data_IF_193449555608
#
_entry.id   IF_193449555608
#
_cell.length_a   1.000
_cell.length_b   1.000
_cell.length_c   1.000
_cell.angle_alpha   90.00
_cell.angle_beta   90.00
_cell.angle_gamma   90.00
#
_symmetry.space_group_name_H-M   'P 1'
#
loop_
_entity.id
_entity.type
_entity.pdbx_description
1 polymer ?
#
# COMPACT_ATOMS: atom_id res chain seq x y z
N UNK A 1 12.03 10.06 9.45
CA UNK A 1 11.42 8.90 8.84
C UNK A 1 12.27 7.97 8.60
N UNK A 2 12.03 7.96 7.29
CA UNK A 2 12.52 7.08 6.07
C UNK A 2 14.29 6.55 6.73
N UNK A 3 14.75 7.92 6.81
CA UNK A 3 16.45 7.68 6.78
C UNK A 3 16.71 7.30 7.75
N UNK A 4 15.93 7.19 9.14
CA UNK A 4 16.38 6.45 10.30
C UNK A 4 15.34 5.01 10.13
N UNK A 5 15.09 4.15 9.76
CA UNK A 5 14.44 3.30 9.04
C UNK A 5 15.58 2.50 8.10
N UNK A 6 16.29 3.03 7.39
CA UNK A 6 16.64 2.86 6.07
C UNK A 6 16.02 1.69 5.34
N UNK A 7 14.74 1.49 4.85
CA UNK A 7 13.90 0.67 4.19
C UNK A 7 14.82 0.38 3.43
N UNK A 8 14.68 -0.95 2.52
CA UNK A 8 14.85 -1.55 1.47
C UNK A 8 13.96 -1.34 0.28
N UNK A 9 12.49 -1.14 0.29
CA UNK A 9 11.65 -0.73 -0.50
C UNK A 9 10.60 -0.04 0.60
N UNK A 10 10.14 1.07 0.03
CA UNK A 10 9.46 2.52 0.30
C UNK A 10 8.29 2.01 -0.94
N UNK A 11 6.94 2.03 -0.30
CA UNK A 11 5.63 2.67 -1.56
C UNK A 11 4.91 3.42 -0.87
N UNK A 12 5.04 4.86 -1.67
CA UNK A 12 3.83 5.52 -1.42
C UNK A 12 2.89 6.45 -2.21
N UNK A 13 2.02 6.07 -1.52
CA UNK A 13 0.54 6.43 -1.89
C UNK A 13 -0.10 8.35 -2.22
N UNK A 14 -0.97 8.84 -2.67
CA UNK A 14 -1.26 10.16 -2.73
C UNK A 14 -0.27 11.38 -2.82
N UNK A 15 1.26 11.18 -3.70
CA UNK A 15 2.52 11.78 -3.94
C UNK A 15 1.85 13.42 -4.29
N UNK A 16 1.09 13.52 -4.74
CA UNK A 16 0.70 15.28 -5.97
C UNK A 16 2.01 15.18 -6.35
N UNK A 17 3.24 14.53 -6.73
CA UNK A 17 4.61 14.58 -7.04
C UNK A 17 4.59 14.44 -8.42
N UNK A 18 5.61 15.29 -9.56
CA UNK A 18 5.76 14.91 -10.81
C UNK A 18 6.99 14.21 -11.03
N UNK A 19 7.08 13.42 -11.82
CA UNK A 19 8.70 12.43 -11.98
C UNK A 19 9.58 12.94 -11.64
N UNK A 20 10.04 14.37 -11.91
CA UNK A 20 11.00 15.23 -11.35
C UNK A 20 11.63 15.04 -9.97
N UNK A 21 10.44 15.28 -9.62
CA UNK A 21 10.35 15.41 -8.10
C UNK A 21 10.85 14.47 -7.03
N UNK A 22 9.83 13.23 -7.92
CA UNK A 22 10.13 11.67 -7.33
C UNK A 22 11.45 11.13 -7.94
N UNK A 23 12.44 11.69 -8.74
CA UNK A 23 13.60 11.14 -9.21
C UNK A 23 14.41 11.64 -8.02
N UNK A 24 14.08 13.05 -7.58
CA UNK A 24 14.63 13.92 -6.63
C UNK A 24 14.97 13.44 -5.55
N UNK A 25 13.78 12.67 -4.45
CA UNK A 25 13.55 11.97 -3.48
C UNK A 25 14.13 10.84 -3.70
N UNK A 26 14.49 9.68 -4.67
CA UNK A 26 14.98 8.13 -5.29
C UNK A 26 16.75 9.03 -4.45
N UNK A 27 16.58 9.66 -5.41
CA UNK A 27 18.84 9.93 -5.38
C UNK A 27 18.91 10.64 -3.75
N UNK A 28 17.93 11.06 -3.46
CA UNK A 28 18.53 12.05 -2.07
C UNK A 28 18.25 10.64 -0.58
N UNK A 29 17.62 9.99 -1.22
CA UNK A 29 17.09 8.84 -0.16
C UNK A 29 18.11 7.74 -0.83
N UNK A 30 18.71 7.71 -1.63
CA UNK A 30 19.95 6.84 -2.27
C UNK A 30 18.92 5.51 -2.39
N UNK A 31 18.32 5.91 -3.14
CA UNK A 31 17.37 4.55 -3.47
C UNK A 31 17.97 4.38 -5.17
N UNK A 32 18.13 3.00 -5.33
CA UNK A 32 18.50 2.42 -6.46
C UNK A 32 17.48 2.42 -7.67
N UNK A 33 16.24 2.04 -7.66
CA UNK A 33 15.09 2.27 -8.77
C UNK A 33 13.61 2.81 -8.16
N UNK A 34 13.19 3.14 -9.24
CA UNK A 34 11.76 3.59 -8.82
C UNK A 34 10.54 3.19 -10.30
N UNK A 35 9.55 2.85 -9.44
CA UNK A 35 8.47 2.64 -10.53
C UNK A 35 7.10 3.70 -10.54
N UNK A 36 6.84 4.41 -10.66
CA UNK A 36 5.75 5.26 -10.34
C UNK A 36 4.50 5.30 -11.50
N UNK A 37 3.40 5.55 -10.74
CA UNK A 37 2.34 5.33 -11.53
C UNK A 37 1.82 7.11 -11.09
N UNK A 38 1.64 8.19 -12.49
CA UNK A 38 0.56 8.89 -12.01
C UNK A 38 -0.84 8.93 -12.72
N UNK A 39 -1.49 9.76 -11.73
CA UNK A 39 -3.10 9.92 -11.62
C UNK A 39 -2.61 11.23 -12.45
N UNK A 40 -3.25 11.61 -13.53
CA UNK A 40 -3.90 12.64 -14.60
C UNK A 40 -4.97 13.53 -13.29
N UNK A 41 -5.63 13.12 -12.83
CA UNK A 41 -6.92 13.36 -12.01
C UNK A 41 -6.99 13.13 -10.44
N UNK A 42 -7.99 13.04 -9.98
CA UNK A 42 -8.48 13.10 -8.57
C UNK A 42 -7.68 11.93 -7.50
N UNK A 43 -6.91 12.31 -6.60
CA UNK A 43 -6.17 11.56 -5.57
C UNK A 43 -4.91 11.01 -6.38
N UNK A 44 -3.72 11.97 -6.62
CA UNK A 44 -2.07 12.00 -6.66
C UNK A 44 -1.84 10.51 -7.06
N UNK A 45 -0.38 10.41 -7.56
CA UNK A 45 0.07 8.98 -7.57
C UNK A 45 0.42 7.89 -7.20
N UNK A 46 1.11 7.25 -7.51
CA UNK A 46 1.71 5.55 -6.35
C UNK A 46 3.10 5.91 -6.89
N UNK A 47 3.62 5.50 -6.28
CA UNK A 47 5.44 4.83 -6.18
C UNK A 47 6.07 4.22 -5.53
N UNK A 48 6.64 2.87 -6.01
CA UNK A 48 7.68 1.88 -5.25
C UNK A 48 9.27 2.59 -5.71
N UNK A 49 9.67 2.59 -4.82
CA UNK A 49 11.24 3.27 -4.34
C UNK A 49 12.02 1.41 -3.67
N UNK A 50 12.73 1.27 -4.17
CA UNK A 50 13.80 0.14 -3.51
C UNK A 50 15.59 0.64 -3.83
N UNK A 51 16.88 -0.36 -2.58
CA UNK A 51 17.46 0.34 -2.81
C UNK A 51 18.61 -0.53 -3.86
N UNK A 52 19.56 0.01 -4.38
CA UNK A 52 20.74 -0.85 -5.28
C UNK A 52 20.65 -2.37 -5.38
N UNK A 53 20.69 -2.90 -4.01
CA UNK A 53 20.62 -4.36 -3.37
C UNK A 53 19.56 -5.21 -3.75
N UNK A 54 18.34 -4.72 -4.19
CA UNK A 54 16.83 -4.77 -4.43
C UNK A 54 17.06 -5.28 -5.63
N UNK A 55 16.69 -6.95 -6.35
CA UNK A 55 16.51 -6.54 -7.92
C UNK A 55 14.67 -6.59 -7.76
N UNK A 56 14.46 -5.88 -8.41
CA UNK A 56 12.89 -6.05 -8.57
C UNK A 56 12.51 -5.79 -9.73
N UNK A 57 11.61 -6.89 -10.35
CA UNK A 57 11.33 -7.21 -11.13
C UNK A 57 9.67 -6.85 -11.60
N UNK A 58 9.19 -5.60 -11.91
CA UNK A 58 7.68 -5.86 -12.27
C UNK A 58 7.22 -6.54 -12.96
N UNK A 59 6.01 -6.51 -11.96
CA UNK A 59 4.16 -7.53 -12.43
C UNK A 59 3.94 -6.99 -12.90
N UNK A 60 2.80 -6.23 -12.28
CA UNK A 60 1.47 -5.65 -12.97
C UNK A 60 1.45 -3.93 -12.09
N UNK A 61 0.78 -3.42 -12.51
CA UNK A 61 0.77 -2.20 -11.87
C UNK A 61 -0.77 -1.58 -12.52
N UNK A 62 -1.35 -0.75 -11.93
CA UNK A 62 -3.06 -0.03 -12.23
C UNK A 62 -2.66 1.47 -11.33
N UNK A 63 -3.80 2.15 -11.60
CA UNK A 63 -4.10 3.52 -10.74
C UNK A 63 -4.07 2.99 -8.89
N UNK A 64 -4.06 1.89 -8.66
CA UNK A 64 -5.11 1.28 -7.48
C UNK A 64 -3.26 0.40 -6.77
N UNK A 65 -2.57 0.00 -8.01
CA UNK A 65 -1.57 -0.72 -7.44
C UNK A 65 0.17 -0.70 -8.35
N UNK A 66 1.37 -1.24 -7.47
CA UNK A 66 2.28 -1.37 -7.84
C UNK A 66 2.56 -2.67 -7.63
N UNK A 67 3.18 -3.99 -8.16
CA UNK A 67 3.13 -5.09 -8.11
C UNK A 67 4.49 -5.71 -8.68
N UNK A 68 5.16 -6.41 -8.12
CA UNK A 68 6.66 -7.04 -8.51
C UNK A 68 7.10 -8.06 -7.05
N UNK A 69 8.10 -8.45 -8.00
CA UNK A 69 8.71 -9.86 -7.41
C UNK A 69 10.62 -9.02 -7.58
N UNK A 70 10.92 -9.63 -6.01
CA UNK A 70 12.02 -9.06 -5.38
C UNK A 70 13.14 -10.20 -5.43
N UNK A 71 14.10 -10.20 -6.01
CA UNK A 71 15.22 -11.16 -6.26
C UNK A 71 14.42 -12.20 -7.07
N UNK A 72 13.78 -12.29 -8.07
CA UNK A 72 13.15 -13.37 -8.85
C UNK A 72 14.11 -14.62 -9.64
N UNK A 73 13.40 -15.51 -9.37
CA UNK A 73 14.28 -16.74 -9.49
C UNK A 73 15.81 -17.35 -9.06
N UNK A 74 15.86 -16.16 -7.57
CA UNK A 74 16.77 -16.64 -6.59
C UNK A 74 16.16 -17.26 -5.49
N UNK A 75 16.28 -18.15 -4.55
CA UNK A 75 16.43 -18.66 -3.34
C UNK A 75 15.41 -18.21 -2.58
N UNK A 76 15.49 -16.80 -2.00
CA UNK A 76 15.21 -15.99 -1.30
C UNK A 76 14.07 -14.47 -1.96
N UNK A 77 13.58 -15.49 -3.18
CA UNK A 77 12.03 -14.84 -3.95
C UNK A 77 11.24 -14.64 -3.31
N UNK A 78 10.26 -13.16 -3.33
CA UNK A 78 9.07 -13.14 -2.91
C UNK A 78 8.32 -11.68 -2.84
N UNK A 79 7.44 -11.44 -3.44
CA UNK A 79 6.77 -10.90 -4.24
C UNK A 79 6.10 -9.33 -3.09
N UNK A 80 6.54 -8.33 -3.40
CA UNK A 80 5.85 -6.83 -3.12
C UNK A 80 4.77 -6.65 -4.01
N UNK A 81 3.34 -5.86 -3.03
CA UNK A 81 2.87 -5.35 -3.84
C UNK A 81 2.23 -3.94 -2.93
N UNK A 82 2.66 -2.60 -3.35
CA UNK A 82 2.02 -1.67 -3.10
C UNK A 82 0.73 -1.31 -3.07
N UNK A 83 -0.35 -1.37 -2.40
CA UNK A 83 -1.73 -1.37 -2.54
C UNK A 83 -2.26 0.35 -2.09
N UNK A 84 -3.46 0.98 -3.00
CA UNK A 84 -3.87 1.84 -2.88
C UNK A 84 -5.39 1.58 -3.04
N UNK A 85 -6.16 1.39 -2.11
CA UNK A 85 -7.10 0.80 -2.23
C UNK A 85 -8.34 2.34 -2.64
N UNK A 86 -9.32 2.00 -3.08
CA UNK A 86 -10.82 2.68 -3.50
C UNK A 86 -11.17 3.30 -2.18
N UNK A 87 -11.03 4.86 -2.28
CA UNK A 87 -11.30 5.68 -1.07
C UNK A 87 -13.24 6.08 -0.96
N UNK A 88 -13.81 5.36 -2.27
CA UNK A 88 -15.53 5.78 -2.07
C UNK A 88 -15.52 4.12 -1.49
N UNK A 89 -16.68 4.21 -0.61
CA UNK A 89 -16.63 2.77 -0.06
C UNK A 89 -18.00 1.88 -1.47
N UNK A 90 -18.05 2.67 -1.79
CA UNK A 90 -18.82 1.95 -2.93
C UNK A 90 -18.25 0.95 -4.43
N UNK A 91 -17.05 1.44 -3.91
CA UNK A 91 -16.49 1.23 -5.27
C UNK A 91 -15.14 -0.28 -4.58
N UNK A 92 -14.97 -0.26 -3.11
CA UNK A 92 -14.69 -1.20 -2.41
C UNK A 92 -14.39 -2.76 -3.16
N UNK A 93 -15.56 -3.24 -3.40
CA UNK A 93 -15.37 -4.33 -4.07
C UNK A 93 -14.22 -4.30 -5.81
N UNK A 94 -14.19 -3.24 -6.18
CA UNK A 94 -13.25 -3.30 -6.78
C UNK A 94 -11.38 -3.64 -6.43
N UNK A 95 -11.23 -2.69 -5.12
CA UNK A 95 -9.76 -2.99 -4.39
C UNK A 95 -10.18 -4.57 -4.28
N UNK A 96 -11.36 -5.26 -3.49
CA UNK A 96 -11.32 -6.39 -2.96
C UNK A 96 -10.98 -7.46 -4.42
N UNK A 97 -11.83 -7.39 -5.57
CA UNK A 97 -11.28 -8.43 -6.43
C UNK A 97 -9.87 -7.94 -7.42
N UNK A 98 -9.49 -6.83 -7.42
CA UNK A 98 -7.86 -6.62 -7.71
C UNK A 98 -7.08 -7.42 -6.75
N UNK A 99 -6.99 -7.59 -5.14
CA UNK A 99 -6.47 -8.48 -4.54
C UNK A 99 -6.60 -10.13 -4.41
N UNK A 100 -7.37 -10.00 -4.91
CA UNK A 100 -8.25 -11.60 -5.13
C UNK A 100 -7.37 -11.88 -6.91
N UNK A 101 -7.45 -11.04 -7.59
CA UNK A 101 -6.84 -11.36 -8.67
C UNK A 101 -5.22 -11.47 -8.83
N UNK A 102 -4.61 -10.14 -7.86
CA UNK A 102 -3.31 -10.59 -7.71
C UNK A 102 -2.41 -11.89 -6.77
N UNK A 103 -3.82 -12.49 -6.10
CA UNK A 103 -3.74 -13.53 -5.06
C UNK A 103 -3.69 -14.85 -6.08
N UNK A 104 -4.03 -15.25 -6.99
CA UNK A 104 -4.48 -15.56 -8.13
C UNK A 104 -3.14 -16.01 -9.20
N UNK A 105 -2.36 -15.30 -9.26
CA UNK A 105 -0.77 -15.28 -9.91
C UNK A 105 -0.12 -16.16 -9.40
N UNK A 106 0.31 -16.49 -8.23
CA UNK A 106 1.61 -17.25 -7.56
C UNK A 106 1.09 -17.20 -6.11
N UNK A 107 1.79 -18.47 -5.62
CA UNK A 107 2.15 -18.76 -4.21
C UNK A 107 3.13 -18.44 -3.73
N UNK A 108 4.27 -17.41 -3.95
CA UNK A 108 5.30 -17.24 -3.22
C UNK A 108 5.07 -16.52 -2.01
N UNK A 109 5.67 -16.30 -1.08
CA UNK A 109 5.73 -15.18 -0.05
C UNK A 109 5.36 -14.05 -0.79
N UNK A 110 4.35 -13.24 0.06
CA UNK A 110 3.81 -11.92 -0.60
C UNK A 110 3.79 -10.85 0.34
N UNK A 111 4.32 -10.28 0.19
CA UNK A 111 4.01 -8.69 1.65
C UNK A 111 3.17 -7.65 0.22
N UNK A 112 1.80 -7.49 1.21
CA UNK A 112 1.41 -6.21 0.63
C UNK A 112 0.97 -5.10 1.18
N UNK A 113 1.47 -3.95 1.12
CA UNK A 113 1.59 -3.18 1.63
C UNK A 113 1.09 -1.50 1.49
N UNK A 114 0.14 -0.67 2.08
CA UNK A 114 -0.50 0.50 1.23
C UNK A 114 -1.57 0.97 2.47
N UNK A 115 -2.28 1.61 1.83
CA UNK A 115 -3.60 2.38 2.44
C UNK A 115 -4.86 1.68 2.16
N UNK A 116 -5.38 0.74 2.32
CA UNK A 116 -6.20 -0.16 1.73
C UNK A 116 -7.99 0.55 1.78
N UNK A 117 -7.84 1.74 2.84
CA UNK A 117 -8.92 2.71 2.83
C UNK A 117 -10.26 1.97 3.13
N UNK A 118 -9.91 1.13 3.98
CA UNK A 118 -10.64 0.52 4.94
C UNK A 118 -10.44 -0.07 6.16
N UNK A 119 -10.95 -0.17 7.39
CA UNK A 119 -10.40 -1.01 8.92
C UNK A 119 -11.17 -2.03 8.74
N UNK A 120 -10.00 -3.41 9.51
CA UNK A 120 -10.79 -4.54 9.52
C UNK A 120 -11.32 -4.61 11.43
N UNK A 121 -11.18 -3.72 12.13
CA UNK A 121 -12.10 -3.55 13.50
C UNK A 121 -12.55 -2.06 13.93
N UNK A 122 -13.56 -1.33 14.30
CA UNK A 122 -14.12 -0.40 14.65
C UNK A 122 -13.34 0.03 15.71
N UNK A 123 -12.29 -0.36 16.59
CA UNK A 123 -11.04 0.27 17.42
C UNK A 123 -10.64 1.08 16.83
N UNK A 124 -10.04 0.84 15.43
CA UNK A 124 -8.92 1.10 14.16
C UNK A 124 -9.36 2.74 13.95
N UNK A 125 -10.59 3.21 14.28
CA UNK A 125 -11.31 4.08 14.30
C UNK A 125 -11.74 4.67 15.02
N UNK A 126 -10.90 6.18 15.73
CA UNK A 126 -12.08 7.50 16.87
C UNK A 126 -12.62 8.47 16.22
N UNK A 127 -13.67 8.46 16.24
CA UNK A 127 -14.85 9.54 16.32
C UNK A 127 -15.21 9.05 14.77
N UNK A 128 -16.12 10.35 14.60
CA UNK A 128 -16.58 10.23 13.12
C UNK A 128 -17.83 9.09 12.50
N UNK A 129 -18.27 9.20 11.51
CA UNK A 129 -19.51 8.28 11.33
C UNK A 129 -19.07 6.56 11.26
N UNK A 130 -19.15 5.77 11.89
CA UNK A 130 -19.48 4.45 12.16
C UNK A 130 -18.99 3.54 11.15
N UNK A 131 -18.09 3.00 10.52
CA UNK A 131 -18.06 1.88 9.65
C UNK A 131 -18.93 0.62 9.31
N UNK A 132 -19.78 0.46 8.78
CA UNK A 132 -21.08 -0.80 8.64
C UNK A 132 -20.18 -1.72 9.20
N UNK A 133 -20.49 -2.68 9.87
CA UNK A 133 -19.85 -3.98 10.05
C UNK A 133 -19.69 -5.35 9.21
N UNK A 134 -20.78 -4.52 7.85
CA UNK A 134 -20.58 -5.58 7.07
C UNK A 134 -19.56 -5.19 5.82
N UNK A 135 -18.79 -3.74 5.90
CA UNK A 135 -17.81 -3.23 5.11
C UNK A 135 -16.62 -4.17 5.59
N UNK A 136 -16.27 -3.89 6.97
CA UNK A 136 -15.60 -4.77 7.69
C UNK A 136 -15.28 -5.99 7.57
N UNK A 137 -16.63 -6.88 7.17
CA UNK A 137 -15.94 -7.99 7.14
C UNK A 137 -15.78 -8.54 5.91
N UNK A 138 -16.79 -7.97 5.06
CA UNK A 138 -16.33 -8.05 3.26
C UNK A 138 -14.84 -8.04 3.32
N UNK A 139 -13.78 -6.88 4.00
CA UNK A 139 -12.14 -6.78 3.83
C UNK A 139 -11.76 -8.07 4.39
N UNK A 140 -12.19 -8.33 6.13
CA UNK A 140 -11.48 -9.44 6.61
C UNK A 140 -11.82 -10.98 5.90
N UNK A 141 -12.67 -10.84 5.40
CA UNK A 141 -13.11 -12.09 4.30
C UNK A 141 -11.47 -12.31 2.89
N UNK A 142 -11.65 -11.09 2.22
CA UNK A 142 -10.31 -10.78 1.63
C UNK A 142 -9.43 -11.32 1.95
N UNK A 143 -8.71 -10.15 2.83
CA UNK A 143 -7.66 -10.75 3.55
C UNK A 143 -7.77 -12.29 4.18
N UNK A 144 -8.42 -13.10 4.72
CA UNK A 144 -8.24 -14.18 4.40
C UNK A 144 -8.25 -15.15 3.56
N UNK A 145 -9.29 -14.70 2.27
CA UNK A 145 -8.96 -15.45 1.20
C UNK A 145 -7.36 -15.22 0.77
N UNK A 146 -7.02 -13.58 0.62
CA UNK A 146 -5.59 -13.42 0.43
C UNK A 146 -4.37 -14.34 1.30
N UNK A 147 -5.36 -15.03 2.17
CA UNK A 147 -3.57 -15.31 3.28
C UNK A 147 -3.03 -14.45 3.84
N UNK A 148 -3.38 -13.04 4.15
CA UNK A 148 -2.51 -12.25 4.40
C UNK A 148 -2.43 -12.40 5.93
N UNK A 149 -1.46 -11.59 6.73
CA UNK A 149 -1.45 -12.03 8.52
C UNK A 149 -1.24 -10.32 8.46
N UNK A 150 -1.55 -9.80 9.67
CA UNK A 150 -1.32 -8.62 10.22
C UNK A 150 0.54 -8.74 10.84
N UNK A 151 1.29 -8.26 10.30
CA UNK A 151 2.31 -7.83 10.81
C UNK A 151 2.43 -6.69 12.20
N UNK A 152 1.39 -6.45 12.40
CA UNK A 152 1.83 -5.62 13.38
C UNK A 152 2.14 -3.88 13.00
N UNK A 153 2.62 -3.48 14.03
CA UNK A 153 3.62 -1.66 14.17
C UNK A 153 4.09 -1.76 15.28
N UNK A 154 5.20 -0.95 15.28
CA UNK A 154 5.71 0.05 15.68
C UNK A 154 5.47 1.27 15.96
N UNK A 155 4.70 2.45 16.88
CA UNK A 155 4.37 3.73 17.09
C UNK A 155 3.66 4.19 17.28
N UNK A 156 3.22 4.94 16.88
CA UNK A 156 1.55 5.66 17.20
C UNK A 156 0.74 4.98 16.86
N UNK A 157 -0.57 4.52 17.35
CA UNK A 157 -1.86 3.60 16.90
C UNK A 157 -2.34 3.93 15.09
N UNK A 158 -2.53 5.96 15.59
CA UNK A 158 -3.47 6.09 14.45
C UNK A 158 -2.22 7.05 13.71
N UNK A 159 -2.51 6.76 12.36
CA UNK A 159 -1.48 7.09 10.94
C UNK A 159 -1.97 8.51 10.39
N UNK A 160 -3.72 8.33 10.22
CA UNK A 160 -4.52 9.92 9.82
C UNK A 160 -5.12 10.53 10.84
N UNK A 161 -5.06 12.09 10.57
CA UNK A 161 -6.14 12.75 11.63
C UNK A 161 -6.61 13.69 10.50
N UNK A 162 -8.04 13.95 10.36
CA UNK A 162 -8.56 15.04 9.47
C UNK A 162 -8.06 16.44 9.80
N UNK A 163 -7.61 16.50 11.29
CA UNK A 163 -6.84 18.16 11.35
C UNK A 163 -7.77 18.86 12.21
N UNK A 164 -9.64 18.41 11.69
CA UNK A 164 -10.26 19.15 12.82
C UNK A 164 -10.21 19.20 14.25
N UNK A 165 -11.05 20.00 15.30
CA UNK A 165 -10.95 20.17 16.82
C UNK A 165 -11.49 18.91 17.17
N UNK A 166 -12.46 18.11 16.32
CA UNK A 166 -13.24 16.58 17.00
C UNK A 166 -12.02 15.42 16.59
N UNK A 167 -11.14 15.82 16.19
CA UNK A 167 -10.11 14.71 16.39
C UNK A 167 -10.54 13.59 15.79
N UNK A 168 -11.01 13.43 14.61
CA UNK A 168 -11.14 11.86 13.96
C UNK A 168 -9.89 11.81 13.62
N UNK A 169 -9.40 9.75 13.37
CA UNK A 169 -8.59 9.76 13.43
C UNK A 169 -8.62 7.92 13.33
N UNK A 170 -7.60 7.94 12.21
CA UNK A 170 -7.62 6.32 11.61
C UNK A 170 -6.17 5.71 12.00
#
# INVERSE_FOLDING_TARGET
>A
MIRAQDPLVVFLAETWLDIARLEDIRIKLNFGGMIEFCRETIGGGIVIFWKKEIDFSLGTFSPNHIDGIVNKGKENEWRFTGFYGESETTNHHLSWSCLRTLKSRNSIPWLCVGDFNEIVRSHEKIKGRQRPARQMEEFREVLDECGFRDLGFVGGKFTWCNGHPDGFKI
#
